data_IF_538185661721
#
_entry.id   IF_538185661721
#
_cell.length_a   1.000
_cell.length_b   1.000
_cell.length_c   1.000
_cell.angle_alpha   90.00
_cell.angle_beta   90.00
_cell.angle_gamma   90.00
#
_symmetry.space_group_name_H-M   'P 1'
#
loop_
_entity.id
_entity.type
_entity.pdbx_description
1 polymer ?
#
# COMPACT_ATOMS: atom_id res chain seq x y z
N UNK A 1 -9.22 17.62 -10.68
CA UNK A 1 -9.02 17.21 -12.00
C UNK A 1 -8.27 17.48 -12.50
N UNK A 2 -8.22 19.16 -12.25
CA UNK A 2 -7.75 20.48 -13.37
C UNK A 2 -6.22 19.87 -13.31
N UNK A 3 -5.49 19.70 -12.82
CA UNK A 3 -3.84 19.41 -12.87
C UNK A 3 -3.28 18.05 -14.19
N UNK A 4 -4.48 17.72 -14.36
CA UNK A 4 -4.04 16.97 -15.41
C UNK A 4 -4.17 17.34 -16.68
N UNK A 5 -5.26 18.45 -16.54
CA UNK A 5 -5.05 19.88 -18.19
C UNK A 5 -4.07 20.53 -18.20
N UNK A 6 -3.51 20.97 -16.86
CA UNK A 6 -2.29 21.98 -17.00
C UNK A 6 -1.00 21.01 -17.42
N UNK A 7 -0.57 20.00 -17.15
CA UNK A 7 0.43 19.28 -17.89
C UNK A 7 0.17 19.43 -19.26
N UNK A 8 -0.65 18.96 -20.15
CA UNK A 8 -0.75 18.71 -21.41
C UNK A 8 -1.38 20.14 -21.94
N UNK A 9 -1.63 21.06 -21.49
CA UNK A 9 -1.85 22.65 -22.28
C UNK A 9 -0.89 23.27 -21.47
N UNK A 10 -0.14 23.30 -20.73
CA UNK A 10 0.74 24.18 -20.53
C UNK A 10 0.47 25.42 -19.62
N UNK A 11 -0.99 25.34 -19.48
CA UNK A 11 -1.60 26.74 -18.79
C UNK A 11 -1.67 26.64 -17.10
N UNK A 12 -1.22 27.18 -16.81
CA UNK A 12 -1.77 27.15 -14.76
C UNK A 12 -3.11 27.98 -15.03
N UNK A 13 -4.46 27.21 -14.41
CA UNK A 13 -5.78 27.55 -14.85
C UNK A 13 -5.74 28.53 -13.33
N UNK A 14 -5.68 28.30 -12.35
CA UNK A 14 -5.21 28.85 -11.41
C UNK A 14 -5.07 30.42 -11.43
N UNK A 15 -4.01 30.91 -12.83
CA UNK A 15 -3.41 32.18 -12.78
C UNK A 15 -4.14 32.46 -14.18
N UNK A 16 -5.16 31.94 -14.91
CA UNK A 16 -6.14 32.14 -15.63
C UNK A 16 -7.18 32.80 -14.79
N UNK A 17 -7.61 31.92 -13.97
CA UNK A 17 -8.75 32.80 -13.35
C UNK A 17 -8.61 33.79 -12.61
N UNK A 18 -7.78 34.11 -11.67
CA UNK A 18 -7.21 34.96 -11.14
C UNK A 18 -7.54 36.39 -11.87
N UNK A 19 -6.52 36.67 -13.37
CA UNK A 19 -6.33 36.89 -14.49
C UNK A 19 -7.94 37.58 -15.23
N UNK A 20 -8.62 36.64 -15.03
CA UNK A 20 -10.06 36.78 -15.60
C UNK A 20 -11.03 37.86 -14.48
N UNK A 21 -10.73 37.32 -13.09
CA UNK A 21 -11.60 38.17 -12.58
C UNK A 21 -10.99 39.33 -12.17
N UNK A 22 -9.61 39.75 -12.26
CA UNK A 22 -9.24 41.42 -12.46
C UNK A 22 -9.03 41.98 -13.54
N UNK A 23 -10.50 41.11 -14.97
CA UNK A 23 -10.94 41.99 -16.02
C UNK A 23 -9.80 41.84 -17.01
N UNK A 24 -8.68 40.99 -16.24
CA UNK A 24 -7.86 40.71 -18.16
C UNK A 24 -8.96 40.05 -19.08
N UNK A 25 -8.00 39.95 -20.12
CA UNK A 25 -8.86 39.12 -21.75
C UNK A 25 -7.97 37.38 -21.43
N UNK A 26 -8.25 36.99 -22.03
CA UNK A 26 -7.44 35.32 -22.70
C UNK A 26 -6.72 36.07 -23.37
N UNK A 27 -4.97 35.35 -22.89
CA UNK A 27 -3.67 35.89 -24.08
C UNK A 27 -3.96 35.08 -25.56
N UNK A 28 -4.86 34.12 -24.71
CA UNK A 28 -4.45 32.65 -26.33
C UNK A 28 -5.82 32.83 -26.86
N UNK A 29 -5.66 32.35 -28.13
CA UNK A 29 -6.87 31.80 -28.66
C UNK A 29 -6.89 30.28 -28.46
N UNK A 30 -7.94 29.64 -29.43
CA UNK A 30 -8.77 28.20 -29.11
C UNK A 30 -7.16 27.82 -30.19
N UNK A 31 -6.81 28.38 -31.29
CA UNK A 31 -5.76 27.57 -31.64
C UNK A 31 -4.44 27.36 -31.35
N UNK A 32 -4.23 28.45 -29.88
CA UNK A 32 -2.88 28.63 -29.61
C UNK A 32 -2.67 27.53 -28.05
N UNK A 33 -3.80 26.93 -27.74
CA UNK A 33 -4.03 26.26 -26.79
C UNK A 33 -3.35 24.71 -27.51
N UNK A 34 -1.97 24.43 -26.58
CA UNK A 34 -1.46 23.24 -27.23
C UNK A 34 -1.50 21.82 -26.17
N UNK A 35 -1.90 20.77 -27.05
CA UNK A 35 -2.38 19.53 -26.52
C UNK A 35 -0.96 18.07 -26.69
N UNK A 36 -0.14 18.87 -25.84
CA UNK A 36 1.10 17.89 -25.92
C UNK A 36 1.16 16.63 -24.74
N UNK A 37 1.39 15.67 -25.48
CA UNK A 37 1.58 14.55 -24.86
C UNK A 37 0.31 14.01 -23.70
N UNK A 38 0.83 13.02 -22.76
CA UNK A 38 -1.01 12.50 -21.88
C UNK A 38 -0.80 13.07 -20.69
N UNK A 39 -1.48 12.76 -19.62
CA UNK A 39 -1.29 13.11 -18.50
C UNK A 39 -2.21 12.17 -17.59
N UNK A 40 -2.36 12.36 -16.26
CA UNK A 40 -3.13 10.97 -15.87
C UNK A 40 -2.77 11.78 -13.76
N UNK A 41 -3.98 11.55 -13.45
CA UNK A 41 -3.57 12.00 -11.88
C UNK A 41 -4.63 10.89 -11.06
N UNK A 42 -3.85 10.35 -10.40
CA UNK A 42 -4.32 9.50 -9.03
C UNK A 42 -4.67 10.16 -7.56
N UNK A 43 -6.06 10.25 -6.83
CA UNK A 43 -6.21 10.68 -5.66
C UNK A 43 -6.02 9.69 -4.93
N UNK A 44 -5.13 10.16 -4.02
CA UNK A 44 -4.85 9.23 -2.77
C UNK A 44 -5.01 10.29 -1.42
N UNK A 45 -6.18 8.76 -1.17
CA UNK A 45 -7.32 8.81 -0.36
C UNK A 45 -6.79 8.29 1.37
N UNK A 46 -7.42 8.96 2.46
CA UNK A 46 -7.01 8.07 3.62
C UNK A 46 -8.14 7.22 3.52
N UNK A 47 -8.02 5.89 3.13
CA UNK A 47 -9.07 5.11 2.94
C UNK A 47 -8.06 3.64 2.61
N UNK A 48 -8.89 2.54 3.70
CA UNK A 48 -8.68 1.33 3.37
C UNK A 48 -9.08 0.36 2.59
N UNK A 49 -8.25 0.16 1.29
CA UNK A 49 -9.13 -0.62 0.26
C UNK A 49 -9.94 -1.80 0.43
N UNK A 50 -9.00 -2.79 1.68
CA UNK A 50 -9.19 -4.25 2.26
C UNK A 50 -10.25 -4.13 2.88
N UNK A 51 -10.47 -2.82 3.60
CA UNK A 51 -11.94 -2.85 4.69
C UNK A 51 -13.35 -2.13 3.68
N UNK A 52 -13.01 -2.31 2.43
CA UNK A 52 -14.09 -1.57 1.48
C UNK A 52 -14.00 -0.24 1.64
N UNK A 53 -12.68 0.62 1.51
CA UNK A 53 -12.30 2.17 1.48
C UNK A 53 -13.28 2.68 2.92
N UNK A 54 -13.31 2.46 3.89
CA UNK A 54 -13.17 2.67 5.08
C UNK A 54 -12.15 3.82 5.31
N UNK A 55 -12.80 5.25 5.91
CA UNK A 55 -11.94 5.90 5.87
C UNK A 55 -11.04 5.68 7.26
N UNK A 56 -9.67 6.21 6.91
CA UNK A 56 -8.68 6.23 8.01
C UNK A 56 -8.06 7.20 8.57
N UNK A 57 -8.47 7.83 9.56
CA UNK A 57 -8.03 9.08 10.35
C UNK A 57 -6.27 8.69 10.89
N UNK A 58 -5.78 9.76 11.56
CA UNK A 58 -4.96 9.42 12.60
C UNK A 58 -3.41 10.08 11.88
N UNK A 59 -2.37 10.11 12.67
CA UNK A 59 -1.02 10.59 12.77
C UNK A 59 -0.48 10.18 11.51
N UNK A 60 -0.17 10.56 10.28
CA UNK A 60 0.96 10.77 9.45
C UNK A 60 2.29 10.16 10.23
N UNK A 61 2.88 8.87 10.30
CA UNK A 61 4.22 8.80 10.80
C UNK A 61 5.16 9.21 10.20
N UNK A 62 4.66 8.68 8.80
CA UNK A 62 5.76 8.89 7.50
C UNK A 62 5.29 9.19 6.60
N UNK A 63 5.36 10.64 5.86
CA UNK A 63 4.82 10.85 4.67
C UNK A 63 5.64 11.31 3.47
N UNK A 64 6.34 10.33 3.21
CA UNK A 64 7.53 10.61 1.44
C UNK A 64 6.88 10.75 0.64
N UNK A 65 6.28 11.65 -0.25
CA UNK A 65 5.87 11.70 -1.77
C UNK A 65 6.88 11.35 -2.73
N UNK A 66 6.71 10.99 -3.77
CA UNK A 66 7.31 10.60 -5.22
C UNK A 66 8.24 12.12 -5.31
N UNK A 67 9.44 12.19 -5.61
CA UNK A 67 9.93 13.71 -6.07
C UNK A 67 9.50 14.09 -7.35
N UNK A 68 8.74 15.38 -6.81
CA UNK A 68 8.33 16.13 -8.31
C UNK A 68 9.90 16.68 -9.12
N UNK A 69 9.21 16.38 -10.39
CA UNK A 69 10.25 16.36 -11.12
C UNK A 69 9.56 16.57 -12.63
N UNK A 70 10.39 16.48 -14.02
CA UNK A 70 9.06 17.09 -15.20
C UNK A 70 8.73 15.51 -16.06
N UNK A 71 8.10 14.92 -15.11
CA UNK A 71 7.10 13.61 -15.39
C UNK A 71 6.55 13.65 -13.88
N UNK A 72 6.58 14.12 -13.16
CA UNK A 72 6.09 14.05 -11.91
C UNK A 72 5.64 14.46 -10.76
N UNK A 73 4.35 14.92 -10.54
CA UNK A 73 3.66 16.55 -9.58
C UNK A 73 2.70 15.68 -8.60
N UNK A 74 3.17 16.23 -7.74
CA UNK A 74 2.27 15.91 -6.26
C UNK A 74 1.78 17.63 -5.27
N UNK A 75 0.10 17.35 -5.79
CA UNK A 75 -0.43 18.69 -5.20
C UNK A 75 -0.74 17.81 -3.99
N UNK A 76 -0.18 18.47 -2.65
CA UNK A 76 -0.26 17.91 -1.09
C UNK A 76 -1.16 19.06 -0.29
N UNK A 77 -1.85 18.91 0.70
CA UNK A 77 -2.11 19.26 1.80
C UNK A 77 -1.66 19.46 2.91
N UNK A 78 -1.10 17.89 3.14
CA UNK A 78 -0.59 17.44 4.01
C UNK A 78 0.98 16.99 4.36
N UNK A 79 1.84 16.98 5.40
CA UNK A 79 2.88 16.57 6.01
C UNK A 79 3.37 15.68 6.89
N UNK A 80 4.74 15.10 6.58
CA UNK A 80 4.97 14.12 7.44
C UNK A 80 4.66 14.69 9.02
N UNK A 81 3.99 13.96 9.61
CA UNK A 81 3.66 14.48 10.87
C UNK A 81 2.52 14.95 11.55
N UNK A 82 1.61 15.73 10.43
CA UNK A 82 0.43 15.96 10.23
C UNK A 82 -0.50 15.18 11.11
N UNK A 83 -1.52 15.45 11.46
CA UNK A 83 -2.77 14.81 11.58
C UNK A 83 -4.07 14.68 10.17
N UNK A 84 -4.72 13.40 10.06
CA UNK A 84 -5.61 13.35 9.42
C UNK A 84 -7.11 13.20 10.12
N UNK A 85 -7.93 14.56 10.31
CA UNK A 85 -8.91 14.40 11.52
C UNK A 85 -10.16 13.83 10.79
N UNK A 86 -11.12 13.32 11.38
CA UNK A 86 -12.48 12.89 10.90
C UNK A 86 -13.62 14.32 9.88
N UNK A 87 -13.19 15.48 10.30
CA UNK A 87 -13.82 16.34 10.47
C UNK A 87 -13.60 17.17 8.93
N UNK A 88 -13.04 16.61 7.54
CA UNK A 88 -12.39 17.32 6.33
C UNK A 88 -12.44 15.81 5.46
N UNK A 89 -12.23 16.09 4.55
CA UNK A 89 -12.27 14.89 3.24
C UNK A 89 -10.89 14.04 3.59
N UNK A 90 -11.01 12.55 2.89
CA UNK A 90 -10.34 11.82 2.93
C UNK A 90 -9.10 12.01 1.83
N UNK A 91 -9.13 12.75 1.08
CA UNK A 91 -7.77 13.51 -0.12
C UNK A 91 -6.80 14.04 0.62
N UNK A 92 -5.66 13.02 0.77
CA UNK A 92 -4.43 13.73 1.05
C UNK A 92 -3.20 14.14 -0.04
N UNK A 93 -3.72 13.46 -0.99
CA UNK A 93 -2.74 14.23 -2.25
C UNK A 93 -3.55 13.70 -3.56
N UNK A 94 -2.66 14.46 -4.54
CA UNK A 94 -3.01 14.27 -5.98
C UNK A 94 -1.76 14.26 -6.34
N UNK A 95 -1.48 12.84 -6.89
CA UNK A 95 -0.50 12.05 -8.03
C UNK A 95 -0.65 12.57 -9.09
N UNK A 96 -0.04 13.59 -10.10
CA UNK A 96 0.03 13.47 -11.30
C UNK A 96 1.25 13.26 -12.04
N UNK A 97 1.09 12.50 -13.10
CA UNK A 97 2.15 12.38 -13.98
C UNK A 97 2.02 12.56 -15.53
N UNK A 98 3.17 12.91 -16.23
CA UNK A 98 2.93 13.20 -17.72
C UNK A 98 3.96 12.59 -18.31
N UNK A 99 3.90 12.31 -19.54
CA UNK A 99 4.86 11.70 -20.68
C UNK A 99 4.20 12.35 -22.30
N UNK A 100 5.01 11.48 -23.27
CA UNK A 100 5.02 11.79 -24.65
C UNK A 100 3.52 11.26 -25.16
N UNK A 101 3.18 9.97 -24.20
CA UNK A 101 2.47 9.08 -24.66
C UNK A 101 1.75 8.61 -23.58
N UNK A 102 0.32 7.82 -23.75
CA UNK A 102 -0.25 7.29 -22.51
C UNK A 102 0.29 6.45 -21.31
N UNK A 103 1.45 5.46 -22.16
CA UNK A 103 1.72 4.51 -21.51
C UNK A 103 2.98 5.01 -20.65
N UNK A 104 3.84 5.61 -21.19
CA UNK A 104 5.03 6.77 -20.92
C UNK A 104 4.14 7.38 -19.43
N UNK A 105 2.95 7.52 -19.19
CA UNK A 105 2.62 8.76 -18.12
C UNK A 105 1.80 7.68 -17.38
N UNK A 106 1.57 6.11 -17.43
CA UNK A 106 1.51 5.12 -16.98
C UNK A 106 2.93 4.25 -16.22
N UNK A 107 3.44 4.44 -16.68
CA UNK A 107 4.60 3.96 -16.61
C UNK A 107 5.59 4.71 -15.28
N UNK A 108 5.40 5.95 -15.24
CA UNK A 108 5.89 7.46 -14.63
C UNK A 108 5.08 6.89 -13.14
N UNK A 109 3.80 6.85 -13.49
CA UNK A 109 2.71 7.04 -12.45
C UNK A 109 2.78 5.57 -11.64
N UNK A 110 3.29 3.88 -12.24
CA UNK A 110 3.48 3.45 -11.00
C UNK A 110 4.43 3.14 -10.99
N UNK A 111 5.90 3.90 -11.18
CA UNK A 111 7.22 4.12 -10.04
C UNK A 111 6.92 4.92 -8.92
N UNK A 112 6.14 6.39 -9.93
CA UNK A 112 5.86 7.27 -8.65
C UNK A 112 4.72 6.65 -7.51
N UNK A 113 3.81 5.93 -7.16
CA UNK A 113 3.37 5.21 -6.35
C UNK A 113 4.02 4.18 -5.66
N UNK A 114 5.11 3.72 -6.62
CA UNK A 114 5.71 2.41 -5.65
C UNK A 114 6.95 3.41 -4.76
N UNK A 115 7.16 4.77 -4.96
CA UNK A 115 7.73 5.87 -4.42
C UNK A 115 7.13 5.77 -3.19
N UNK A 116 5.90 6.61 -3.12
CA UNK A 116 4.95 7.17 -2.25
C UNK A 116 4.86 6.04 -0.89
N UNK A 117 5.13 6.77 0.05
CA UNK A 117 5.66 5.87 1.42
C UNK A 117 4.54 6.70 2.21
N UNK A 118 3.64 6.15 2.70
CA UNK A 118 2.39 6.70 3.89
C UNK A 118 2.18 5.66 5.00
N UNK A 119 2.55 6.12 6.63
CA UNK A 119 2.56 5.30 7.33
C UNK A 119 1.62 6.20 8.33
N UNK A 120 1.16 5.21 9.24
CA UNK A 120 0.13 5.55 10.45
C UNK A 120 -1.42 5.90 10.18
N UNK A 121 -1.93 5.60 8.96
CA UNK A 121 -2.55 5.46 8.21
C UNK A 121 -2.91 4.29 7.40
N UNK A 122 -3.96 3.97 7.09
CA UNK A 122 -4.19 3.26 5.60
C UNK A 122 -4.42 4.13 4.50
N UNK A 123 -4.05 3.56 3.31
CA UNK A 123 -4.45 4.69 2.05
C UNK A 123 -4.61 4.00 0.85
N UNK A 124 -5.53 4.68 0.09
CA UNK A 124 -5.70 3.75 -1.46
C UNK A 124 -4.64 3.38 -2.24
N UNK A 125 -3.47 3.74 -2.18
CA UNK A 125 -2.13 3.26 -3.27
C UNK A 125 -2.52 2.15 -3.67
N UNK A 126 -2.60 0.86 -2.43
CA UNK A 126 -2.86 -0.72 -2.88
C UNK A 126 -3.44 -0.60 -4.05
N UNK A 127 -5.01 -0.01 -4.19
CA UNK A 127 -5.93 0.09 -4.94
C UNK A 127 -5.65 0.39 -6.11
N UNK A 128 -4.85 2.06 -6.34
CA UNK A 128 -4.33 2.61 -7.38
C UNK A 128 -3.31 1.71 -8.18
N UNK A 129 -2.52 1.70 -7.35
CA UNK A 129 -1.63 0.30 -8.72
C UNK A 129 -2.08 -0.93 -9.17
N UNK A 130 -3.43 -1.56 -8.12
CA UNK A 130 -3.69 -2.29 -9.22
C UNK A 130 -4.53 -2.38 -10.41
N UNK A 131 -5.23 -0.91 -10.31
CA UNK A 131 -5.85 -0.44 -11.05
C UNK A 131 -5.49 -0.01 -12.38
N UNK A 132 -4.20 0.33 -12.23
CA UNK A 132 -3.18 0.35 -13.12
C UNK A 132 -2.61 -0.50 -14.02
N UNK A 133 -3.01 -1.55 -13.36
CA UNK A 133 -1.69 -2.94 -13.82
C UNK A 133 -3.74 -4.10 -14.35
N UNK A 134 -4.63 -3.28 -14.71
CA UNK A 134 -6.45 -3.88 -15.22
C UNK A 134 -5.91 -4.14 -16.53
N UNK A 135 -6.17 -5.15 -17.03
CA UNK A 135 -5.88 -5.40 -18.61
C UNK A 135 -6.67 -3.85 -19.32
N UNK A 136 -8.44 -3.79 -18.70
CA UNK A 136 -9.08 -3.23 -19.53
C UNK A 136 -8.79 -1.72 -19.20
N UNK A 137 -8.39 -1.67 -18.17
CA UNK A 137 -7.38 -0.26 -17.73
C UNK A 137 -6.33 0.74 -18.91
N UNK A 138 -5.54 -1.01 -19.06
CA UNK A 138 -4.59 -0.35 -20.27
C UNK A 138 -4.79 -0.56 -21.26
N UNK A 139 -5.86 -1.12 -21.69
CA UNK A 139 -6.36 -1.43 -22.96
C UNK A 139 -7.42 0.15 -23.32
N UNK A 140 -7.47 1.05 -22.29
CA UNK A 140 -8.39 2.46 -22.32
C UNK A 140 -10.23 1.80 -22.74
N UNK A 141 -10.27 0.05 -22.23
CA UNK A 141 -11.26 -0.31 -22.74
C UNK A 141 -12.74 -0.37 -21.37
N UNK A 142 -12.94 0.82 -21.06
CA UNK A 142 -13.51 1.11 -19.29
C UNK A 142 -14.48 1.98 -19.77
N UNK A 143 -15.59 1.73 -18.96
CA UNK A 143 -16.82 2.80 -18.91
C UNK A 143 -16.83 3.42 -17.07
N UNK A 144 -18.00 4.13 -16.96
CA UNK A 144 -18.44 4.71 -15.82
C UNK A 144 -18.95 3.77 -14.73
N UNK A 145 -18.76 2.37 -14.71
CA UNK A 145 -19.13 1.13 -14.13
C UNK A 145 -18.16 0.16 -13.74
N UNK A 146 -17.06 0.34 -14.63
CA UNK A 146 -15.54 0.11 -14.78
C UNK A 146 -15.36 -0.88 -13.47
N UNK A 147 -15.39 0.35 -11.92
CA UNK A 147 -14.68 -0.40 -10.79
C UNK A 147 -16.13 -1.25 -10.34
N UNK A 148 -17.68 -1.07 -10.26
CA UNK A 148 -18.25 -2.14 -10.26
C UNK A 148 -18.46 -3.29 -10.93
N UNK A 149 -17.91 -3.09 -11.72
CA UNK A 149 -17.89 -4.49 -12.80
C UNK A 149 -16.92 -5.33 -12.47
N UNK A 150 -15.49 -4.70 -12.34
CA UNK A 150 -14.09 -5.74 -11.93
C UNK A 150 -14.00 -5.58 -10.45
N UNK A 151 -14.44 -4.96 -9.66
CA UNK A 151 -14.24 -5.10 -8.17
C UNK A 151 -15.61 -5.18 -7.17
N UNK A 152 -16.62 -5.91 -8.17
CA UNK A 152 -17.70 -6.09 -7.45
C UNK A 152 -17.79 -6.50 -5.89
N UNK A 153 -16.97 -7.06 -5.37
CA UNK A 153 -16.69 -7.86 -3.85
C UNK A 153 -15.54 -7.19 -3.09
N UNK A 154 -15.46 -5.61 -3.73
CA UNK A 154 -14.42 -4.88 -3.07
C UNK A 154 -13.10 -5.24 -3.34
N UNK A 155 -11.61 -4.36 -3.05
CA UNK A 155 -10.72 -4.64 -3.26
C UNK A 155 -9.90 -5.73 -2.72
N UNK A 156 -9.52 -6.93 -2.85
CA UNK A 156 -8.82 -7.69 -2.08
C UNK A 156 -7.70 -8.17 -2.45
N UNK A 157 -6.76 -8.44 -1.12
CA UNK A 157 -5.32 -8.64 -1.46
C UNK A 157 -4.68 -9.70 -2.65
N UNK A 158 -5.87 -10.72 -3.25
CA UNK A 158 -5.56 -11.47 -4.10
C UNK A 158 -5.88 -10.62 -5.64
N UNK A 159 -6.57 -9.42 -5.93
CA UNK A 159 -6.82 -8.83 -7.02
C UNK A 159 -5.35 -8.35 -7.66
N UNK A 160 -4.26 -8.15 -6.75
CA UNK A 160 -2.75 -7.74 -6.92
C UNK A 160 -2.13 -9.28 -7.49
N UNK A 161 -1.96 -9.91 -8.32
CA UNK A 161 -0.96 -10.89 -9.11
C UNK A 161 0.62 -10.09 -9.84
N UNK A 162 1.66 -10.36 -8.76
CA UNK A 162 3.16 -10.23 -9.73
C UNK A 162 3.30 -10.45 -10.57
N UNK A 163 3.44 -9.61 -11.70
CA UNK A 163 3.86 -9.81 -12.90
C UNK A 163 4.98 -10.54 -13.10
N UNK A 164 6.11 -10.77 -12.38
CA UNK A 164 7.09 -11.83 -11.61
C UNK A 164 7.11 -12.09 -10.61
N UNK A 165 6.55 -13.65 -10.05
CA UNK A 165 6.48 -13.93 -8.51
C UNK A 165 7.58 -14.26 -7.98
N UNK A 166 9.16 -14.27 -8.72
CA UNK A 166 10.34 -14.80 -7.80
C UNK A 166 11.00 -13.48 -7.83
N UNK A 167 10.34 -11.95 -8.32
CA UNK A 167 11.04 -10.64 -7.95
C UNK A 167 11.09 -10.08 -6.14
N UNK A 168 10.00 -10.09 -5.59
CA UNK A 168 10.05 -10.29 -4.13
C UNK A 168 10.57 -10.95 -3.43
N UNK A 169 10.94 -11.88 -3.89
CA UNK A 169 11.71 -13.00 -2.50
C UNK A 169 12.70 -12.86 -2.93
N UNK A 170 13.95 -11.87 -4.63
CA UNK A 170 15.12 -12.04 -4.82
C UNK A 170 15.33 -11.00 -4.09
N UNK A 171 14.36 -9.76 -3.90
CA UNK A 171 14.86 -8.20 -2.80
C UNK A 171 14.85 -8.88 -1.27
N UNK A 172 13.73 -9.77 -1.04
CA UNK A 172 13.79 -9.97 0.40
C UNK A 172 14.90 -10.64 0.62
N UNK A 173 15.94 -11.73 -0.33
CA UNK A 173 17.02 -12.71 0.37
C UNK A 173 18.02 -10.95 -0.14
N UNK A 174 18.22 -10.35 -0.47
CA UNK A 174 19.09 -8.73 -1.00
C UNK A 174 18.74 -8.32 0.10
N UNK A 175 17.87 -7.49 1.00
CA UNK A 175 17.76 -6.99 2.22
C UNK A 175 17.95 -7.88 3.20
N UNK A 176 18.21 -9.09 3.17
CA UNK A 176 18.17 -10.18 4.94
C UNK A 176 19.95 -9.76 4.55
N UNK A 177 20.18 -10.25 3.11
CA UNK A 177 21.87 -10.26 3.20
C UNK A 177 22.69 -9.33 3.75
N UNK A 178 21.96 -8.25 3.18
CA UNK A 178 22.70 -6.71 3.74
C UNK A 178 22.62 -6.27 5.26
N UNK A 179 21.63 -6.74 5.39
CA UNK A 179 21.06 -6.78 7.09
C UNK A 179 22.08 -7.88 7.91
N UNK A 180 22.71 -8.88 7.66
CA UNK A 180 23.85 -9.75 7.94
C UNK A 180 25.17 -9.31 7.64
N UNK A 181 25.29 -8.42 6.44
CA UNK A 181 26.85 -7.62 6.49
C UNK A 181 26.34 -6.67 7.23
N UNK A 182 25.86 -6.16 7.48
CA UNK A 182 25.85 -4.73 8.97
C UNK A 182 26.06 -5.56 10.00
N UNK A 183 25.61 -6.56 10.24
CA UNK A 183 25.92 -7.70 11.49
C UNK A 183 27.08 -8.41 11.79
N UNK A 184 27.66 -8.63 10.50
CA UNK A 184 29.17 -8.62 10.31
C UNK A 184 30.24 -8.22 10.81
N UNK A 185 30.14 -6.58 10.74
CA UNK A 185 30.25 -5.19 10.86
C UNK A 185 30.97 -5.18 12.72
N UNK A 186 30.22 -6.22 13.82
CA UNK A 186 30.30 -5.83 14.67
C UNK A 186 31.55 -5.56 15.49
N UNK A 187 31.60 -4.97 16.59
CA UNK A 187 33.49 -5.59 17.05
C UNK A 187 33.10 -6.41 17.72
N UNK A 188 34.57 -6.74 18.47
CA UNK A 188 34.77 -7.59 19.29
C UNK A 188 34.51 -9.18 19.08
N UNK A 189 34.12 -9.80 17.35
CA UNK A 189 34.14 -11.04 17.22
C UNK A 189 35.54 -11.54 17.46
N UNK A 190 35.39 -12.91 18.12
CA UNK A 190 36.55 -13.76 18.01
C UNK A 190 37.27 -14.02 16.83
N UNK A 191 38.38 -13.60 16.75
CA UNK A 191 39.57 -13.51 16.03
C UNK A 191 39.47 -15.17 14.94
N UNK A 192 39.38 -15.30 13.72
CA UNK A 192 39.35 -16.40 13.20
C UNK A 192 37.69 -17.49 13.21
N UNK A 193 37.16 -16.64 14.08
CA UNK A 193 36.22 -17.27 14.00
C UNK A 193 34.65 -16.22 14.18
N UNK A 194 34.94 -15.37 12.88
CA UNK A 194 33.72 -14.16 12.53
C UNK A 194 32.91 -14.93 11.71
N UNK A 195 31.52 -14.32 12.22
CA UNK A 195 30.44 -14.64 11.62
C UNK A 195 31.02 -14.92 10.18
N UNK A 196 29.97 -15.88 9.62
CA UNK A 196 30.20 -16.28 7.94
C UNK A 196 28.71 -16.42 7.45
N UNK A 197 28.42 -15.26 6.86
CA UNK A 197 27.00 -15.30 5.87
C UNK A 197 26.57 -16.42 5.27
N UNK A 198 25.64 -16.71 5.23
CA UNK A 198 25.70 -18.12 4.09
C UNK A 198 25.29 -17.73 2.80
N UNK A 199 25.45 -18.30 1.71
CA UNK A 199 24.79 -17.71 0.29
C UNK A 199 23.23 -17.99 0.21
N UNK A 200 22.77 -19.11 1.17
CA UNK A 200 21.60 -19.95 0.58
C UNK A 200 20.83 -19.58 1.64
N UNK A 201 19.20 -18.78 1.16
CA UNK A 201 18.27 -18.29 2.09
C UNK A 201 17.15 -19.12 1.62
N UNK A 202 15.93 -19.17 2.34
CA UNK A 202 14.83 -19.83 1.95
C UNK A 202 13.62 -18.59 2.33
N UNK A 203 13.27 -17.83 1.82
CA UNK A 203 11.88 -17.14 1.41
C UNK A 203 10.75 -18.10 2.15
N UNK A 204 10.14 -17.70 3.24
CA UNK A 204 9.12 -18.13 3.87
C UNK A 204 7.89 -16.66 3.40
N UNK A 205 6.90 -17.34 2.73
CA UNK A 205 5.51 -15.98 2.79
C UNK A 205 4.41 -16.97 2.76
N UNK A 206 3.46 -16.97 3.34
CA UNK A 206 2.49 -17.78 4.11
C UNK A 206 2.91 -19.02 4.27
N UNK A 207 1.98 -19.96 3.72
CA UNK A 207 2.32 -21.24 3.08
C UNK A 207 3.13 -21.24 1.81
N UNK A 208 4.09 -20.31 1.38
CA UNK A 208 4.44 -20.77 0.03
C UNK A 208 6.14 -20.38 0.41
N UNK A 209 6.69 -21.47 0.07
CA UNK A 209 8.74 -20.95 0.18
C UNK A 209 9.23 -21.07 -1.19
N UNK A 210 10.65 -19.98 -1.58
CA UNK A 210 11.21 -19.80 -2.28
C UNK A 210 13.08 -20.05 -1.38
N UNK A 211 13.31 -20.96 -2.32
CA UNK A 211 14.84 -21.15 -2.06
C UNK A 211 15.63 -20.11 -2.89
N UNK A 212 16.68 -19.22 -1.90
CA UNK A 212 17.43 -18.43 -2.66
C UNK A 212 19.05 -18.65 -3.05
N UNK A 213 19.61 -18.28 -3.90
CA UNK A 213 20.83 -18.07 -3.66
C UNK A 213 21.79 -16.94 -3.49
N UNK A 214 22.05 -15.84 -2.73
CA UNK A 214 22.68 -14.74 -3.16
C UNK A 214 24.22 -14.62 -3.08
N UNK A 215 24.64 -14.10 -4.16
CA UNK A 215 26.35 -14.30 -3.94
C UNK A 215 26.37 -12.49 -3.75
N UNK A 216 27.64 -11.71 -4.01
CA UNK A 216 27.80 -10.45 -3.89
C UNK A 216 29.31 -10.63 -5.23
N UNK A 217 29.12 -9.77 -6.06
CA UNK A 217 29.45 -9.20 -7.31
C UNK A 217 30.30 -7.52 -7.30
N UNK A 218 31.02 -7.32 -8.05
CA UNK A 218 31.76 -6.21 -7.81
C UNK A 218 30.96 -4.89 -7.69
N UNK A 219 29.53 -4.81 -8.41
CA UNK A 219 28.82 -4.35 -8.35
C UNK A 219 27.63 -3.84 -8.03
N UNK A 220 27.09 -5.42 -7.53
CA UNK A 220 25.66 -6.02 -7.14
C UNK A 220 25.70 -7.30 -6.72
N UNK A 221 24.89 -7.99 -6.56
CA UNK A 221 24.51 -9.26 -6.21
C UNK A 221 23.43 -10.29 -7.34
N UNK A 222 24.35 -11.22 -7.37
CA UNK A 222 23.88 -12.32 -8.05
C UNK A 222 22.63 -13.01 -7.39
N UNK A 223 21.69 -13.06 -7.80
CA UNK A 223 20.73 -13.97 -7.16
C UNK A 223 19.68 -14.79 -7.59
N UNK A 224 19.55 -16.36 -7.18
CA UNK A 224 18.94 -17.60 -7.96
C UNK A 224 18.03 -17.50 -7.18
N UNK A 225 16.78 -17.55 -7.83
CA UNK A 225 15.06 -17.61 -6.64
C UNK A 225 14.47 -19.30 -7.86
N UNK A 226 14.22 -19.94 -6.71
CA UNK A 226 13.58 -21.12 -7.28
C UNK A 226 11.99 -21.03 -6.01
N UNK A 227 10.60 -21.07 -6.66
CA UNK A 227 9.93 -21.43 -5.69
C UNK A 227 9.71 -23.03 -5.78
N UNK A 228 9.37 -23.60 -4.19
CA UNK A 228 9.73 -24.91 -3.78
C UNK A 228 7.72 -25.20 -4.19
N UNK A 229 6.94 -24.51 -5.45
CA UNK A 229 5.91 -24.70 -5.21
C UNK A 229 5.58 -25.07 -6.38
N UNK A 230 4.89 -25.41 -7.67
CA UNK A 230 4.66 -25.97 -9.07
C UNK A 230 5.88 -25.90 -9.72
N UNK A 231 5.65 -25.86 -11.01
CA UNK A 231 6.32 -25.83 -11.98
C UNK A 231 7.53 -24.86 -12.24
N UNK A 232 7.94 -24.01 -11.51
CA UNK A 232 8.35 -22.84 -11.65
C UNK A 232 9.98 -23.28 -11.96
N UNK A 233 10.11 -22.39 -13.00
CA UNK A 233 11.58 -22.63 -13.53
C UNK A 233 12.60 -21.47 -12.31
N UNK A 234 13.64 -22.06 -12.26
CA UNK A 234 14.40 -21.31 -11.64
C UNK A 234 14.76 -19.46 -12.39
N UNK A 235 15.08 -19.02 -11.42
CA UNK A 235 15.35 -17.36 -12.19
C UNK A 235 16.41 -16.78 -11.46
N UNK A 236 17.18 -15.89 -12.54
CA UNK A 236 18.34 -15.37 -11.81
C UNK A 236 18.33 -14.00 -12.19
N UNK A 237 18.38 -13.45 -10.86
CA UNK A 237 18.59 -11.59 -11.23
C UNK A 237 20.23 -11.62 -11.04
N UNK A 238 20.47 -9.71 -11.51
CA UNK A 238 21.70 -9.14 -11.18
C UNK A 238 20.74 -7.55 -10.46
N UNK A 239 20.77 -7.86 -8.89
CA UNK A 239 20.50 -6.97 -8.26
C UNK A 239 21.73 -5.57 -8.14
N UNK A 240 21.13 -4.37 -8.57
CA UNK A 240 21.98 -3.28 -8.18
C UNK A 240 21.34 -2.45 -7.26
N UNK A 241 21.90 -2.05 -6.01
CA UNK A 241 21.04 -0.85 -4.90
C UNK A 241 22.08 -0.45 -3.99
N UNK A 242 22.06 0.33 -3.88
CA UNK A 242 22.85 1.53 -2.51
C UNK A 242 21.64 0.85 -1.14
N UNK A 243 20.73 0.50 -1.17
CA UNK A 243 20.23 -0.07 0.33
C UNK A 243 21.05 -0.39 1.12
N UNK A 244 20.30 0.35 2.22
CA UNK A 244 20.84 0.27 3.90
C UNK A 244 19.66 -0.16 4.45
N UNK A 245 20.28 -1.19 5.68
CA UNK A 245 19.09 -1.21 6.66
C UNK A 245 18.58 -0.20 7.28
N UNK A 246 17.44 0.13 7.32
CA UNK A 246 16.30 1.61 8.39
C UNK A 246 15.64 2.27 6.60
N UNK A 247 16.14 1.96 5.48
CA UNK A 247 15.48 3.13 4.57
C UNK A 247 14.37 2.59 4.22
N UNK A 248 12.89 2.60 4.31
CA UNK A 248 12.05 2.37 3.51
C UNK A 248 11.77 1.88 2.25
N UNK A 249 12.38 3.35 1.22
CA UNK A 249 12.75 2.77 -0.16
C UNK A 249 13.49 1.90 -0.19
N UNK A 250 13.64 1.23 -0.97
CA UNK A 250 14.74 0.50 -1.99
C UNK A 250 14.62 0.53 -3.03
N UNK A 251 15.32 1.69 -3.46
CA UNK A 251 15.45 1.89 -4.92
C UNK A 251 16.77 0.65 -5.64
N UNK A 252 16.33 0.44 -6.63
CA UNK A 252 16.71 -1.02 -7.08
C UNK A 252 17.18 -0.95 -8.45
N UNK A 253 18.27 -1.82 -9.28
CA UNK A 253 18.12 -2.08 -10.66
C UNK A 253 18.05 -3.44 -11.05
N UNK A 254 16.99 -4.37 -11.57
CA UNK A 254 17.53 -5.67 -12.26
C UNK A 254 17.77 -6.02 -13.57
N UNK A 255 18.68 -6.70 -13.95
CA UNK A 255 19.30 -7.00 -14.90
C UNK A 255 19.28 -5.74 -15.72
N UNK A 256 19.88 -5.04 -15.81
CA UNK A 256 20.37 -3.63 -16.39
C UNK A 256 19.01 -3.19 -16.98
N UNK A 257 18.13 -3.66 -16.31
CA UNK A 257 16.67 -2.89 -16.68
C UNK A 257 16.75 -0.98 -16.27
N UNK A 258 15.28 -0.70 -16.05
CA UNK A 258 14.69 0.54 -15.29
C UNK A 258 15.36 0.87 -13.98
N UNK A 259 15.56 1.85 -13.63
CA UNK A 259 15.29 1.79 -11.86
C UNK A 259 14.12 2.01 -11.90
N UNK A 260 13.82 1.08 -10.52
CA UNK A 260 12.81 0.99 -10.14
C UNK A 260 12.51 1.15 -8.32
N UNK A 261 12.03 1.27 -7.92
CA UNK A 261 11.35 1.49 -5.90
C UNK A 261 10.52 0.19 -5.57
N UNK A 262 10.74 -0.69 -4.59
CA UNK A 262 10.04 -1.12 -3.43
C UNK A 262 10.06 -0.41 -2.54
N UNK A 263 9.07 -0.64 -1.33
CA UNK A 263 9.13 -0.29 0.20
C UNK A 263 9.40 -1.35 0.96
N UNK A 264 10.01 -1.09 2.17
CA UNK A 264 10.42 -2.67 2.87
C UNK A 264 10.58 -2.25 4.27
N UNK A 265 9.79 -2.74 4.97
CA UNK A 265 9.72 -2.35 6.34
C UNK A 265 10.19 -3.79 6.75
N UNK A 266 10.77 -3.87 8.21
CA UNK A 266 11.47 -5.40 9.22
C UNK A 266 10.59 -5.81 10.33
N UNK A 267 8.91 -5.61 10.36
CA UNK A 267 8.69 -5.86 11.57
C UNK A 267 9.34 -6.65 12.51
N UNK A 268 10.35 -6.77 13.24
CA UNK A 268 10.44 -7.84 14.14
C UNK A 268 11.84 -8.47 13.54
N UNK A 269 11.19 -9.82 12.98
CA UNK A 269 12.30 -10.64 12.60
C UNK A 269 11.84 -10.77 11.00
N UNK A 270 10.97 -10.36 10.68
CA UNK A 270 9.80 -10.85 9.06
C UNK A 270 10.30 -9.49 8.53
N UNK A 271 9.67 -9.67 7.42
CA UNK A 271 10.24 -8.42 6.14
C UNK A 271 8.93 -8.06 5.42
N UNK A 272 8.36 -7.08 5.64
CA UNK A 272 7.10 -6.69 4.78
C UNK A 272 7.98 -5.58 3.25
N UNK A 273 7.74 -6.57 2.13
CA UNK A 273 8.02 -5.65 1.05
C UNK A 273 6.62 -5.43 0.00
N UNK A 274 6.57 -4.35 -0.35
CA UNK A 274 5.28 -3.54 -0.75
C UNK A 274 5.95 -3.03 -2.52
N UNK A 275 5.28 -3.64 -3.40
CA UNK A 275 5.81 -3.08 -4.76
C UNK A 275 4.34 -3.17 -5.49
N UNK A 276 4.04 -2.27 -6.79
CA UNK A 276 2.87 -2.45 -7.30
C UNK A 276 1.91 -2.71 -7.14
N UNK A 277 1.46 -2.38 -5.50
CA UNK A 277 0.16 -2.93 -4.72
C UNK A 277 0.37 -3.70 -4.27
N UNK A 278 1.36 -4.92 -4.27
CA UNK A 278 1.35 -6.50 -3.60
C UNK A 278 1.84 -6.05 -2.67
N UNK A 279 1.69 -6.72 -1.32
CA UNK A 279 2.30 -6.56 -0.09
C UNK A 279 2.79 -8.17 -0.01
N UNK A 280 4.18 -7.97 0.55
CA UNK A 280 4.95 -9.78 0.38
C UNK A 280 5.24 -9.44 1.89
N UNK A 281 4.38 -9.85 3.11
CA UNK A 281 5.01 -10.20 4.21
C UNK A 281 5.88 -11.70 4.14
N UNK A 282 7.45 -11.76 4.58
CA UNK A 282 8.00 -12.94 4.59
C UNK A 282 8.80 -12.79 5.78
N UNK A 283 9.20 -14.32 6.17
CA UNK A 283 10.65 -14.22 7.04
C UNK A 283 11.61 -14.99 5.81
N UNK A 284 13.11 -14.34 6.32
CA UNK A 284 14.15 -15.35 5.13
C UNK A 284 14.89 -15.97 6.21
N UNK A 285 15.11 -16.94 5.83
CA UNK A 285 15.96 -17.81 7.23
C UNK A 285 17.30 -18.81 6.16
N UNK A 286 17.95 -19.36 7.12
CA UNK A 286 18.54 -20.32 6.78
C UNK A 286 18.11 -21.69 6.31
N UNK A 287 18.57 -22.51 5.45
CA UNK A 287 17.98 -23.83 5.27
C UNK A 287 17.07 -24.79 6.46
N UNK A 288 18.41 -24.72 7.60
CA UNK A 288 18.00 -25.12 8.15
C UNK A 288 16.75 -24.57 9.30
N UNK A 289 16.89 -23.10 9.71
CA UNK A 289 16.20 -22.38 10.17
C UNK A 289 14.33 -22.23 9.39
N UNK A 290 14.52 -22.25 8.38
CA UNK A 290 12.90 -22.92 7.42
C UNK A 290 12.80 -24.22 7.91
N UNK A 291 13.61 -25.23 7.96
CA UNK A 291 13.24 -26.14 8.29
C UNK A 291 12.40 -26.36 9.89
N UNK A 292 13.01 -25.50 10.45
CA UNK A 292 12.53 -25.68 12.49
C UNK A 292 11.31 -24.10 12.08
N UNK A 293 11.19 -23.51 11.49
CA UNK A 293 9.92 -22.66 11.17
C UNK A 293 8.74 -23.12 10.95
N UNK A 294 8.80 -24.43 9.92
CA UNK A 294 7.68 -25.33 9.59
C UNK A 294 7.34 -26.45 10.77
N UNK A 295 7.89 -26.18 11.95
CA UNK A 295 7.54 -27.38 12.55
C UNK A 295 7.17 -26.29 13.53
N UNK A 296 7.36 -24.78 13.81
CA UNK A 296 6.24 -24.04 14.84
C UNK A 296 5.05 -24.18 14.57
N UNK A 297 4.05 -24.49 15.81
CA UNK A 297 2.24 -24.64 16.05
C UNK A 297 1.70 -23.23 14.89
N UNK A 298 0.63 -23.53 14.46
CA UNK A 298 -0.18 -22.44 13.75
C UNK A 298 -0.45 -21.59 14.96
N UNK A 299 -0.85 -20.19 15.45
CA UNK A 299 -1.27 -19.23 15.99
C UNK A 299 -2.36 -18.83 15.64
N UNK A 300 -3.52 -19.77 15.85
CA UNK A 300 -5.05 -18.97 15.71
C UNK A 300 -4.53 -17.34 15.76
N UNK A 301 -6.10 -16.90 15.57
CA UNK A 301 -5.72 -15.55 15.51
C UNK A 301 -6.91 -15.61 16.21
N UNK A 302 -7.25 -14.47 17.53
CA UNK A 302 -8.03 -14.40 18.47
C UNK A 302 -9.62 -14.94 18.09
N UNK A 303 -10.33 -15.40 18.51
CA UNK A 303 -11.89 -15.18 18.06
C UNK A 303 -12.21 -14.32 18.83
N UNK A 304 -12.66 -13.29 17.43
CA UNK A 304 -13.31 -12.05 18.07
C UNK A 304 -14.69 -12.06 17.44
N UNK A 305 -15.60 -13.30 17.01
CA UNK A 305 -17.16 -13.61 16.77
C UNK A 305 -17.97 -12.73 17.69
N UNK A 306 -17.64 -12.92 18.69
CA UNK A 306 -18.29 -12.34 19.49
C UNK A 306 -18.38 -10.48 19.70
N UNK A 307 -17.20 -9.47 18.98
CA UNK A 307 -17.25 -8.75 19.53
C UNK A 307 -17.56 -7.85 18.05
N UNK A 308 -18.46 -6.96 18.42
CA UNK A 308 -18.67 -5.70 17.59
C UNK A 308 -17.17 -4.67 17.97
N UNK A 309 -16.52 -4.84 16.86
CA UNK A 309 -15.32 -4.08 17.15
C UNK A 309 -15.51 -2.80 15.78
N UNK A 310 -15.30 -1.39 16.17
CA UNK A 310 -15.48 -0.08 15.26
C UNK A 310 -14.45 -0.67 13.97
N UNK A 311 -14.98 -0.80 12.76
CA UNK A 311 -14.21 -0.90 11.83
C UNK A 311 -13.34 0.40 10.98
N UNK A 312 -13.64 1.22 11.72
CA UNK A 312 -13.09 2.59 11.71
C UNK A 312 -13.03 3.64 12.15
N UNK A 313 -12.15 4.59 12.57
CA UNK A 313 -12.29 5.52 13.72
C UNK A 313 -13.34 6.51 12.88
N UNK A 314 -14.17 6.95 13.85
CA UNK A 314 -15.54 7.92 13.71
C UNK A 314 -16.15 8.51 14.64
N UNK A 315 -17.21 8.98 14.43
CA UNK A 315 -18.44 9.08 15.76
C UNK A 315 -18.98 8.58 15.64
N UNK A 316 -19.78 7.53 16.78
CA UNK A 316 -21.42 7.17 17.16
C UNK A 316 -21.84 7.78 16.97
N UNK A 317 -23.04 8.04 15.49
CA UNK A 317 -24.07 8.86 15.83
C UNK A 317 -25.15 8.04 16.03
N UNK A 318 -25.43 6.86 15.76
CA UNK A 318 -26.94 5.83 16.77
C UNK A 318 -26.17 4.75 16.92
N UNK A 319 -27.00 4.61 18.18
CA UNK A 319 -27.36 3.18 18.33
C UNK A 319 -28.59 2.52 18.36
N UNK A 320 -28.88 1.56 17.54
CA UNK A 320 -30.08 0.91 17.87
C UNK A 320 -30.19 -0.38 18.36
N UNK A 321 -29.50 -0.55 18.99
CA UNK A 321 -30.14 -1.67 20.01
C UNK A 321 -29.66 -1.52 21.42
N UNK A 322 -30.42 -2.04 22.34
CA UNK A 322 -29.91 -2.07 23.70
C UNK A 322 -29.11 -3.39 24.39
N UNK A 323 -28.62 -3.34 26.00
CA UNK A 323 -28.12 -4.35 26.71
C UNK A 323 -28.94 -5.29 26.45
N UNK A 324 -29.47 -6.94 26.20
CA UNK A 324 -29.97 -8.10 26.23
C UNK A 324 -31.20 -8.02 25.20
N UNK A 325 -31.04 -7.04 24.12
CA UNK A 325 -31.69 -6.86 23.15
C UNK A 325 -31.17 -8.50 22.02
N UNK A 326 -32.23 -9.28 21.53
CA UNK A 326 -32.24 -10.33 20.91
C UNK A 326 -31.77 -9.34 19.05
N UNK A 327 -30.85 -10.17 18.33
CA UNK A 327 -30.00 -8.98 17.01
C UNK A 327 -30.19 -10.21 16.08
N UNK A 328 -30.60 -10.37 15.04
CA UNK A 328 -31.15 -11.05 13.94
C UNK A 328 -29.64 -10.64 12.79
N UNK A 329 -29.30 -12.06 12.21
CA UNK A 329 -27.94 -11.67 10.96
C UNK A 329 -28.86 -10.57 10.17
N UNK A 330 -27.80 -9.61 9.79
CA UNK A 330 -28.34 -8.37 9.13
C UNK A 330 -28.68 -6.97 9.38
N UNK A 331 -29.11 -7.49 10.84
CA UNK A 331 -30.03 -6.14 11.99
C UNK A 331 -29.22 -4.96 11.72
N UNK A 332 -30.05 -3.77 11.92
CA UNK A 332 -28.80 -2.79 12.05
C UNK A 332 -28.68 -2.41 13.45
N UNK A 333 -27.43 -2.34 13.51
CA UNK A 333 -26.17 -2.09 14.88
C UNK A 333 -26.39 -0.98 15.78
N UNK A 334 -25.17 0.02 14.78
CA UNK A 334 -24.71 1.13 14.85
C UNK A 334 -24.69 2.07 13.59
N UNK A 335 -24.81 3.35 14.06
CA UNK A 335 -23.74 4.42 12.41
C UNK A 335 -22.85 5.05 13.16
N UNK A 336 -21.41 5.12 12.12
CA UNK A 336 -20.76 6.03 12.83
C UNK A 336 -20.37 6.76 11.11
N UNK A 337 -20.50 8.05 12.13
CA UNK A 337 -19.89 8.64 10.93
C UNK A 337 -18.40 9.35 11.03
N UNK A 338 -17.71 9.49 10.32
CA UNK A 338 -16.22 9.74 9.07
C UNK A 338 -16.10 10.20 8.20
N UNK A 339 -15.35 11.31 8.13
CA UNK A 339 -15.54 12.33 6.82
C UNK A 339 -15.91 12.34 6.23
N UNK A 340 -17.53 13.19 6.38
CA UNK A 340 -18.51 13.18 5.73
C UNK A 340 -19.32 11.87 5.21
N UNK A 341 -19.21 10.72 5.74
CA UNK A 341 -20.03 9.77 5.51
C UNK A 341 -20.19 9.14 6.34
N UNK A 342 -21.26 8.31 6.31
CA UNK A 342 -22.28 7.71 7.16
C UNK A 342 -21.85 5.93 7.04
N UNK A 343 -21.18 5.10 8.09
CA UNK A 343 -21.28 3.80 7.93
C UNK A 343 -22.40 3.19 9.07
N UNK A 344 -23.02 1.79 8.32
CA UNK A 344 -24.15 1.51 9.13
C UNK A 344 -23.36 0.11 9.18
N UNK A 345 -22.97 -0.64 10.91
CA UNK A 345 -22.91 -1.55 11.61
C UNK A 345 -24.18 -2.43 11.12
N UNK A 346 -23.74 -4.14 10.70
CA UNK A 346 -25.13 -4.71 10.91
C UNK A 346 -24.03 -5.84 12.09
N UNK A 347 -25.36 -6.90 12.14
CA UNK A 347 -24.93 -7.95 13.03
C UNK A 347 -24.65 -9.15 12.00
N UNK A 348 -23.20 -9.72 12.17
CA UNK A 348 -22.47 -10.79 11.60
C UNK A 348 -23.76 -11.91 11.77
N UNK A 349 -24.18 -12.43 12.56
CA UNK A 349 -25.31 -13.74 13.14
C UNK A 349 -26.82 -13.16 14.13
N UNK A 350 -27.26 -14.27 14.12
CA UNK A 350 -27.99 -14.02 15.38
C UNK A 350 -27.79 -13.68 16.79
N UNK A 351 -28.26 -13.18 17.52
CA UNK A 351 -27.24 -13.31 19.21
C UNK A 351 -27.90 -12.46 19.67
N UNK A 352 -27.59 -11.98 20.99
CA UNK A 352 -28.06 -11.77 22.52
C UNK A 352 -27.30 -10.34 22.77
N UNK A 353 -27.34 -9.04 22.58
CA UNK A 353 -26.02 -7.81 22.99
C UNK A 353 -26.37 -8.52 24.32
N UNK A 354 -25.01 -8.65 24.85
CA UNK A 354 -24.46 -8.90 26.42
C UNK A 354 -23.66 -7.40 27.16
N UNK A 355 -23.40 -6.59 26.05
CA UNK A 355 -22.61 -5.01 26.80
C UNK A 355 -22.91 -4.53 25.42
N UNK A 356 -22.93 -3.06 26.24
CA UNK A 356 -22.21 -1.80 25.16
C UNK A 356 -21.58 -1.35 25.53
N UNK A 357 -20.35 -1.22 25.06
CA UNK A 357 -19.07 -0.44 25.91
C UNK A 357 -18.60 0.83 24.80
N UNK A 358 -19.46 1.26 23.79
CA UNK A 358 -19.63 2.92 23.65
C UNK A 358 -20.80 3.20 23.43
N UNK A 359 -21.18 4.81 23.65
CA UNK A 359 -22.44 5.59 24.20
C UNK A 359 -22.23 6.55 22.56
N UNK A 360 -23.65 6.81 21.73
CA UNK A 360 -23.62 7.64 21.41
C UNK A 360 -23.18 8.89 21.67
N UNK A 361 -22.60 9.79 20.37
CA UNK A 361 -21.49 10.75 20.50
C UNK A 361 -20.38 10.64 20.92
N UNK A 362 -19.73 9.16 21.11
CA UNK A 362 -18.33 8.83 21.59
C UNK A 362 -17.53 8.59 20.26
N UNK A 363 -16.47 9.67 20.64
CA UNK A 363 -15.86 9.06 19.18
C UNK A 363 -14.58 7.84 19.48
N UNK A 364 -14.87 6.92 18.53
CA UNK A 364 -14.03 5.61 18.74
C UNK A 364 -12.78 5.68 17.19
N UNK A 365 -12.14 4.77 18.18
CA UNK A 365 -11.11 4.51 17.75
C UNK A 365 -11.05 2.81 16.93
N UNK A 366 -10.10 2.88 15.53
CA UNK A 366 -10.80 1.51 14.74
C UNK A 366 -10.18 0.04 15.69
N UNK A 367 -10.79 -0.93 15.77
CA UNK A 367 -10.82 -1.67 16.38
C UNK A 367 -11.51 -1.92 18.26
N UNK A 368 -11.85 -0.68 18.36
CA UNK A 368 -12.23 -0.52 19.95
C UNK A 368 -13.60 -1.68 19.80
N UNK A 369 -13.93 -2.17 21.08
CA UNK A 369 -15.52 -2.78 21.48
C UNK A 369 -16.14 -1.60 21.41
N UNK A 370 -17.33 -2.11 20.38
CA UNK A 370 -18.80 -1.03 20.65
C UNK A 370 -19.69 -1.97 21.32
N UNK A 371 -20.00 -3.67 20.83
CA UNK A 371 -20.70 -4.19 21.62
C UNK A 371 -20.12 -5.64 21.78
N UNK A 372 -20.79 -6.38 22.61
CA UNK A 372 -20.42 -7.47 22.99
C UNK A 372 -21.43 -8.47 23.07
N UNK A 373 -21.33 -9.54 22.21
CA UNK A 373 -22.65 -10.23 22.60
C UNK A 373 -22.67 -11.78 23.47
N UNK A 374 -23.23 -12.32 23.83
CA UNK A 374 -23.44 -13.29 24.69
C UNK A 374 -23.05 -14.53 24.18
N UNK A 375 -22.97 -15.49 24.97
CA UNK A 375 -22.18 -16.48 25.07
C UNK A 375 -23.21 -18.21 24.04
#
# INVERSE_FOLDING_TARGET
EHPVTECITGLDLVEQMIRVAAGEKLAFTQNQIPRKGWAMECRINAEDPLRNFLPSTGRLVKYQPPASNDGVRVDTGVYEGGEIPMYYDSMIAKLITHGANRDEAMSKMRGALNEFVIRGIHSNIQFQSALLQHPRFLSGQFNTGFIAEEFPKGFLKESVLPTDPNRLPALASFVHRRYLERAKLLEGQLLGHEMKITQEFVVMHGETSFNTKIEQRDHGYQISVKANQGKHAMTDYFLESDWQPGSIRLAYRLNDGPMACAQVERPGLGYVLMQDGVHFDCVVLSPFGAELQRRMPYKAPPDTSKLLLSPMPGLLTKLHVAKGDKVTAGQKLVVIEAMKMENTLFAAQDGIVADICASEGSSLAVDQIIIQFAK
#
